data_IF_003885295846
#
_entry.id   IF_003885295846
#
_cell.length_a   1.000
_cell.length_b   1.000
_cell.length_c   1.000
_cell.angle_alpha   90.00
_cell.angle_beta   90.00
_cell.angle_gamma   90.00
#
_symmetry.space_group_name_H-M   'P 1'
#
loop_
_entity.id
_entity.type
_entity.pdbx_description
1 polymer ?
#
# COMPACT_ATOMS: atom_id res chain seq x y z
N UNK A 1 30.91 17.87 42.44
CA UNK A 1 29.86 18.94 42.71
C UNK A 1 29.75 20.40 42.49
N UNK A 2 28.11 19.98 42.18
CA UNK A 2 27.35 21.24 42.00
C UNK A 2 25.95 20.98 41.45
N UNK A 3 24.93 21.68 42.49
CA UNK A 3 24.00 21.36 42.74
C UNK A 3 22.37 21.20 41.75
N UNK A 4 21.85 20.70 41.53
CA UNK A 4 20.58 20.79 40.99
C UNK A 4 19.57 22.44 41.38
N UNK A 5 18.90 22.73 40.13
CA UNK A 5 17.46 23.52 41.07
C UNK A 5 16.34 23.12 39.91
N UNK A 6 15.75 22.41 40.73
CA UNK A 6 14.05 22.22 40.48
C UNK A 6 13.31 23.60 40.31
N UNK A 7 12.75 24.05 39.57
CA UNK A 7 11.40 25.13 39.55
C UNK A 7 10.20 24.65 39.17
N UNK A 8 9.19 24.53 40.48
CA UNK A 8 8.13 23.72 39.96
C UNK A 8 6.98 25.24 39.94
N UNK A 9 6.57 25.14 38.53
CA UNK A 9 4.84 26.48 39.10
C UNK A 9 4.02 25.73 39.03
N UNK A 10 2.91 25.74 40.00
CA UNK A 10 1.43 25.60 40.11
C UNK A 10 1.08 26.98 39.64
N UNK A 11 0.21 26.87 38.93
CA UNK A 11 -0.91 27.77 39.03
C UNK A 11 -2.59 26.82 39.02
N UNK A 12 -3.23 26.70 39.73
CA UNK A 12 -4.11 26.48 39.56
C UNK A 12 -4.86 27.49 39.58
N UNK A 13 -6.68 27.64 38.98
CA UNK A 13 -7.52 28.94 39.14
C UNK A 13 -9.04 28.42 38.73
N UNK A 14 -10.00 27.72 39.69
CA UNK A 14 -10.72 27.14 39.40
C UNK A 14 -12.05 28.82 39.98
N UNK A 15 -13.11 28.51 38.55
CA UNK A 15 -14.60 29.38 39.17
C UNK A 15 -15.36 28.69 38.12
N UNK A 16 -16.37 28.21 38.96
CA UNK A 16 -17.83 28.68 38.68
C UNK A 16 -18.85 28.97 38.27
N UNK A 17 -19.41 28.52 37.22
CA UNK A 17 -20.47 28.02 37.71
C UNK A 17 -21.67 29.34 37.10
N UNK A 18 -23.24 28.44 36.80
CA UNK A 18 -24.30 29.33 36.91
C UNK A 18 -25.38 28.57 35.63
N UNK A 19 -26.22 27.89 36.41
CA UNK A 19 -27.78 27.54 36.34
C UNK A 19 -28.41 28.28 35.67
N UNK A 20 -29.48 28.67 34.74
CA UNK A 20 -30.78 28.78 35.08
C UNK A 20 -31.79 28.65 33.56
N UNK A 21 -32.74 27.80 33.32
CA UNK A 21 -34.05 27.19 33.81
C UNK A 21 -35.02 28.30 33.65
N UNK A 22 -35.77 28.21 32.48
CA UNK A 22 -37.35 28.52 33.09
C UNK A 22 -37.76 28.29 31.18
N UNK A 23 -38.82 27.34 30.63
CA UNK A 23 -40.17 26.66 31.31
C UNK A 23 -40.97 27.93 30.60
N UNK A 24 -41.72 27.44 29.84
CA UNK A 24 -43.03 27.44 29.36
C UNK A 24 -43.85 28.76 28.75
N UNK A 25 -45.46 27.79 27.77
CA UNK A 25 -46.32 28.31 27.35
C UNK A 25 -46.79 28.65 26.11
N UNK A 26 -47.39 27.69 25.43
CA UNK A 26 -48.68 27.18 25.26
C UNK A 26 -49.55 27.75 24.45
N UNK A 27 -50.33 27.31 23.26
CA UNK A 27 -51.25 27.68 22.72
C UNK A 27 -51.38 28.44 21.85
N UNK A 28 -51.93 27.72 20.72
CA UNK A 28 -53.07 27.87 19.71
C UNK A 28 -53.24 28.45 17.99
N UNK A 29 -53.78 27.93 17.42
CA UNK A 29 -55.05 27.32 16.32
C UNK A 29 -54.10 27.65 15.39
N UNK A 30 -54.56 26.60 14.45
CA UNK A 30 -55.52 26.39 12.88
C UNK A 30 -54.96 27.61 12.03
N UNK A 31 -54.32 27.22 11.04
CA UNK A 31 -55.33 27.26 9.70
C UNK A 31 -54.76 26.08 8.78
N UNK A 32 -55.19 26.07 7.78
CA UNK A 32 -55.81 24.80 7.03
C UNK A 32 -54.94 25.71 5.22
N UNK A 33 -54.36 25.14 4.40
CA UNK A 33 -53.78 25.35 3.32
C UNK A 33 -53.23 23.89 2.76
N UNK A 34 -54.23 23.75 1.80
CA UNK A 34 -53.93 22.27 0.67
C UNK A 34 -53.11 22.91 0.06
N UNK A 35 -51.60 22.67 -0.43
CA UNK A 35 -50.92 22.38 -1.45
C UNK A 35 -49.96 21.04 -1.89
N UNK A 36 -50.64 20.46 -2.77
CA UNK A 36 -50.27 19.44 -3.43
C UNK A 36 -48.82 19.27 -4.01
N UNK A 37 -47.87 18.88 -3.22
CA UNK A 37 -46.19 18.84 -3.45
C UNK A 37 -45.95 17.42 -3.91
N UNK A 38 -45.80 17.08 -4.95
CA UNK A 38 -45.27 15.60 -5.51
C UNK A 38 -44.18 15.44 -4.54
N UNK A 39 -44.31 14.04 -3.89
CA UNK A 39 -43.37 13.38 -3.11
C UNK A 39 -42.31 12.95 -4.30
N UNK A 40 -41.27 13.28 -4.51
CA UNK A 40 -40.16 12.93 -5.07
C UNK A 40 -39.72 11.83 -3.90
N UNK A 41 -40.22 10.07 -4.43
CA UNK A 41 -39.31 9.07 -3.46
C UNK A 41 -38.64 9.11 -3.89
N UNK A 42 -36.85 9.37 -3.16
CA UNK A 42 -35.71 8.90 -2.93
C UNK A 42 -35.86 8.10 -2.16
N UNK A 43 -35.40 7.10 -3.03
CA UNK A 43 -35.03 5.61 -2.43
C UNK A 43 -33.83 5.84 -1.66
N UNK A 44 -34.39 6.07 -0.01
CA UNK A 44 -33.16 5.94 0.70
C UNK A 44 -32.87 4.64 0.59
N UNK A 45 -31.56 4.66 0.40
CA UNK A 45 -30.38 3.73 0.20
C UNK A 45 -30.51 2.86 1.78
N UNK A 46 -30.95 1.72 1.62
CA UNK A 46 -31.05 0.83 3.18
C UNK A 46 -29.46 0.98 3.76
N UNK A 47 -29.59 1.30 4.70
CA UNK A 47 -27.87 1.65 5.33
C UNK A 47 -27.34 0.08 5.52
N UNK A 48 -26.62 -0.61 4.93
CA UNK A 48 -26.14 -1.69 5.88
C UNK A 48 -25.72 -1.68 7.37
N UNK A 49 -26.38 -2.30 8.18
CA UNK A 49 -26.20 -2.29 9.36
C UNK A 49 -24.10 -3.17 9.31
N UNK A 50 -23.89 -1.85 10.48
CA UNK A 50 -22.19 -2.45 10.98
C UNK A 50 -21.69 -3.74 11.43
N UNK A 51 -20.93 -4.52 10.97
CA UNK A 51 -21.22 -5.94 11.61
C UNK A 51 -19.46 -5.85 12.16
N UNK A 52 -18.44 -5.38 11.41
CA UNK A 52 -17.20 -5.20 11.87
C UNK A 52 -16.77 -4.02 11.88
N UNK A 53 -15.97 -3.23 13.29
CA UNK A 53 -15.36 -1.98 13.30
C UNK A 53 -13.68 -3.04 13.27
N UNK A 54 -12.84 -1.83 12.17
CA UNK A 54 -11.83 -2.44 11.84
C UNK A 54 -10.56 -1.34 11.77
N UNK A 55 -9.70 -1.44 11.79
CA UNK A 55 -8.34 -0.44 11.66
C UNK A 55 -7.32 -1.28 10.25
N UNK A 56 -7.39 -0.41 9.26
CA UNK A 56 -6.34 -0.54 7.78
C UNK A 56 -5.67 0.35 7.88
N UNK A 57 -4.65 0.18 7.21
CA UNK A 57 -3.31 1.53 6.98
C UNK A 57 -3.62 2.43 5.60
N UNK A 58 -3.89 3.07 5.37
CA UNK A 58 -4.32 3.68 4.59
C UNK A 58 -4.10 4.90 4.43
N UNK A 59 -3.21 5.51 4.83
CA UNK A 59 -2.78 7.40 4.61
C UNK A 59 -1.18 7.49 5.00
N UNK A 60 -0.19 6.93 4.28
CA UNK A 60 1.17 6.84 3.92
C UNK A 60 1.10 7.62 2.62
N UNK A 61 0.59 7.88 1.85
CA UNK A 61 1.27 8.72 1.08
C UNK A 61 1.55 7.86 -0.81
N UNK A 62 1.52 6.93 -0.66
CA UNK A 62 1.97 5.92 -1.50
C UNK A 62 0.48 5.68 -2.56
N UNK A 63 0.83 5.85 -4.36
CA UNK A 63 -0.18 5.63 -4.85
C UNK A 63 -0.74 4.04 -5.00
N UNK A 64 0.43 2.94 -4.33
CA UNK A 64 -0.46 1.76 -4.10
C UNK A 64 -1.13 1.60 -3.08
N UNK A 65 -1.77 2.44 -2.15
CA UNK A 65 -2.60 2.28 -1.63
C UNK A 65 -4.01 2.82 -2.19
N UNK A 66 -4.37 2.79 -4.05
CA UNK A 66 -5.32 3.52 -4.28
C UNK A 66 -6.97 2.43 -4.05
N UNK A 67 -6.54 1.04 -3.83
CA UNK A 67 -7.84 0.56 -3.86
C UNK A 67 -8.44 0.56 -2.71
N UNK A 68 -7.54 0.53 -1.28
CA UNK A 68 -7.89 0.75 -0.01
C UNK A 68 -8.28 2.15 0.08
N UNK A 69 -8.11 3.33 -0.50
CA UNK A 69 -8.66 4.70 -0.35
C UNK A 69 -10.25 4.84 -1.11
N UNK A 70 -10.06 3.66 -2.49
CA UNK A 70 -11.22 4.05 -3.08
C UNK A 70 -12.14 2.89 -2.24
N UNK A 71 -12.19 1.94 -2.12
CA UNK A 71 -13.15 1.55 -0.76
C UNK A 71 -13.40 1.72 0.21
N UNK A 72 -13.07 2.76 0.68
CA UNK A 72 -13.65 3.67 2.01
C UNK A 72 -14.05 4.36 1.55
N UNK A 73 -13.73 5.84 0.64
CA UNK A 73 -14.53 6.65 0.49
C UNK A 73 -15.38 6.67 -0.49
N UNK A 74 -15.67 5.33 -1.51
CA UNK A 74 -16.78 5.25 -2.21
C UNK A 74 -17.39 4.52 -1.51
N UNK A 75 -17.65 4.01 -0.48
CA UNK A 75 -18.29 3.94 0.54
C UNK A 75 -18.26 1.99 0.62
N UNK A 76 -17.40 1.04 0.02
CA UNK A 76 -17.28 -0.17 -0.91
C UNK A 76 -17.30 -1.10 0.78
N UNK A 77 -16.65 -0.43 1.30
CA UNK A 77 -16.22 -0.67 2.74
C UNK A 77 -17.60 -1.62 3.66
N UNK A 78 -18.12 -0.10 3.46
CA UNK A 78 -19.54 0.29 4.05
C UNK A 78 -20.58 -1.12 3.66
N UNK A 79 -20.46 -0.50 2.59
CA UNK A 79 -21.48 -1.85 2.06
C UNK A 79 -21.52 -3.28 2.25
N UNK A 80 -20.31 -3.55 2.57
CA UNK A 80 -19.95 -4.59 3.33
C UNK A 80 -20.26 -4.87 4.42
N UNK A 81 -20.62 -3.92 5.46
CA UNK A 81 -20.92 -3.64 6.80
C UNK A 81 -19.82 -3.59 8.03
N UNK A 82 -18.87 -2.82 6.74
CA UNK A 82 -17.64 -2.42 7.73
C UNK A 82 -17.28 -1.00 8.07
N UNK A 83 -17.34 -0.81 9.02
CA UNK A 83 -16.92 0.79 9.48
C UNK A 83 -15.19 0.62 9.64
N UNK A 84 -14.34 1.49 9.12
CA UNK A 84 -13.21 1.02 9.03
C UNK A 84 -12.37 2.47 9.53
N UNK A 85 -11.56 2.25 10.51
CA UNK A 85 -10.69 3.77 10.87
C UNK A 85 -9.31 3.33 9.86
N UNK A 86 -8.99 4.54 9.29
CA UNK A 86 -7.84 4.35 8.14
C UNK A 86 -7.17 4.79 9.48
N UNK A 87 -5.52 4.72 9.35
CA UNK A 87 -4.00 5.08 9.96
C UNK A 87 -3.09 4.82 9.24
N UNK A 88 -2.23 6.02 9.80
CA UNK A 88 -1.25 6.00 9.01
C UNK A 88 0.15 4.72 9.61
N UNK A 89 0.50 3.95 9.13
CA UNK A 89 1.61 2.80 9.51
C UNK A 89 2.16 2.65 8.52
N UNK A 90 3.77 2.47 9.21
CA UNK A 90 4.88 1.89 8.44
C UNK A 90 4.85 0.20 8.59
N UNK A 91 6.38 -0.15 7.94
CA UNK A 91 6.25 -1.10 7.83
C UNK A 91 5.97 -2.63 9.07
N UNK A 92 6.76 -2.11 10.04
CA UNK A 92 6.68 -2.53 11.50
C UNK A 92 5.25 -2.81 12.01
N UNK A 93 4.66 -1.52 12.19
CA UNK A 93 3.06 -1.30 12.46
C UNK A 93 2.21 -2.18 11.78
N UNK A 94 2.30 -2.45 10.23
CA UNK A 94 1.33 -3.57 9.45
C UNK A 94 1.76 -4.92 9.81
N UNK A 95 3.05 -4.83 10.21
CA UNK A 95 3.40 -6.31 10.46
C UNK A 95 3.41 -6.68 11.56
N UNK A 96 3.24 -6.07 12.69
CA UNK A 96 2.48 -6.16 13.98
C UNK A 96 1.05 -6.30 13.90
N UNK A 97 0.59 -5.21 13.15
CA UNK A 97 -1.16 -5.79 13.11
C UNK A 97 -1.65 -6.67 12.77
N UNK A 98 -1.09 -6.63 11.11
CA UNK A 98 -0.93 -8.18 10.76
C UNK A 98 -1.17 -9.80 11.65
N UNK A 99 0.55 -9.47 12.10
CA UNK A 99 0.71 -11.23 13.27
C UNK A 99 -0.47 -10.83 14.39
N UNK A 100 -1.15 -10.23 15.05
CA UNK A 100 -1.53 -10.00 15.94
C UNK A 100 -3.50 -9.98 15.58
N UNK A 101 -3.72 -9.86 14.25
CA UNK A 101 -5.16 -9.33 13.71
C UNK A 101 -5.75 -7.81 14.43
N UNK A 102 -4.90 -7.15 14.67
CA UNK A 102 -5.40 -5.90 14.54
C UNK A 102 -5.85 -5.17 13.32
N UNK A 103 -5.29 -5.10 12.27
CA UNK A 103 -4.88 -4.99 10.73
C UNK A 103 -5.87 -6.08 10.13
N UNK A 104 -6.65 -6.55 9.97
CA UNK A 104 -7.15 -7.70 9.26
C UNK A 104 -6.34 -7.96 8.02
N UNK A 105 -6.19 -6.97 7.08
CA UNK A 105 -5.69 -6.94 5.63
C UNK A 105 -4.72 -5.94 5.54
N UNK A 106 -3.69 -6.05 5.59
CA UNK A 106 -3.00 -4.29 4.69
C UNK A 106 -2.12 -4.98 3.22
N UNK A 107 -1.98 -4.00 2.56
CA UNK A 107 -1.44 -4.30 1.11
C UNK A 107 0.12 -3.84 1.74
N UNK A 108 1.15 -4.92 0.85
CA UNK A 108 2.74 -4.91 0.97
C UNK A 108 3.19 -5.52 0.09
N UNK A 109 4.85 -6.17 -0.40
CA UNK A 109 5.29 -6.44 -1.32
C UNK A 109 5.90 -7.62 -0.88
N UNK A 110 7.43 -7.84 -1.77
CA UNK A 110 8.50 -9.03 -1.15
C UNK A 110 8.81 -8.92 -0.18
N UNK A 111 8.37 -7.64 0.95
CA UNK A 111 9.58 -7.67 2.30
C UNK A 111 9.03 -8.32 3.30
N UNK A 112 7.52 -8.46 3.11
CA UNK A 112 6.76 -9.75 3.86
C UNK A 112 7.24 -11.30 4.19
N UNK A 113 8.19 -11.72 2.48
CA UNK A 113 8.38 -12.75 2.05
C UNK A 113 9.24 -13.53 3.35
N UNK A 114 10.32 -12.91 4.27
CA UNK A 114 11.18 -13.18 4.92
C UNK A 114 10.85 -13.37 6.71
N UNK A 115 9.14 -13.00 6.61
CA UNK A 115 8.43 -12.50 8.14
C UNK A 115 7.18 -13.57 7.96
N UNK A 116 6.89 -14.22 6.82
CA UNK A 116 6.09 -15.45 6.52
C UNK A 116 7.16 -16.85 6.83
N UNK A 117 8.51 -16.78 5.94
CA UNK A 117 9.26 -17.51 6.37
C UNK A 117 9.39 -17.97 7.71
N UNK A 118 9.66 -16.97 8.52
CA UNK A 118 10.16 -17.08 9.47
C UNK A 118 8.55 -17.11 10.97
N UNK A 119 7.64 -17.87 10.09
CA UNK A 119 6.48 -18.21 10.74
C UNK A 119 5.54 -17.44 11.66
N UNK A 120 5.12 -15.79 11.10
CA UNK A 120 4.53 -14.76 11.66
C UNK A 120 3.38 -15.09 10.92
N UNK A 121 2.27 -14.45 11.68
CA UNK A 121 0.62 -15.00 10.80
C UNK A 121 0.62 -14.03 9.95
N UNK A 122 1.15 -13.88 8.81
CA UNK A 122 0.97 -13.60 7.38
C UNK A 122 0.65 -13.92 6.30
N UNK A 123 -0.29 -13.90 5.61
CA UNK A 123 -0.38 -14.94 4.01
C UNK A 123 -0.54 -13.73 3.30
N UNK A 124 -0.33 -14.35 1.91
CA UNK A 124 -0.72 -13.56 0.62
C UNK A 124 -2.17 -13.43 0.52
N UNK A 125 -2.95 -13.16 -0.08
CA UNK A 125 -4.74 -13.92 -0.15
C UNK A 125 -4.69 -13.34 -2.08
N UNK A 126 -4.29 -11.92 -2.31
CA UNK A 126 -4.37 -11.69 -3.36
C UNK A 126 -3.54 -10.63 -4.41
N UNK A 127 -3.25 -10.41 -5.14
CA UNK A 127 -2.41 -9.28 -6.02
C UNK A 127 -3.10 -8.27 -5.82
N UNK A 128 -2.36 -6.93 -6.15
CA UNK A 128 -2.45 -5.44 -5.68
C UNK A 128 -2.47 -5.15 -7.15
N UNK A 129 -1.27 -5.35 -7.53
CA UNK A 129 -0.81 -4.01 -8.75
C UNK A 129 0.58 -4.74 -9.22
N UNK A 130 0.98 -4.29 -10.47
CA UNK A 130 1.98 -4.03 -11.32
C UNK A 130 2.89 -2.94 -10.82
N UNK A 131 3.88 -3.56 -11.23
CA UNK A 131 5.40 -2.70 -11.13
C UNK A 131 5.36 -0.82 -10.19
N UNK A 132 6.02 -0.34 -9.60
CA UNK A 132 6.18 0.65 -8.77
C UNK A 132 7.45 1.13 -7.84
N UNK A 133 8.42 0.66 -8.62
CA UNK A 133 10.11 0.65 -8.43
C UNK A 133 10.62 1.04 -9.61
N UNK A 134 11.92 2.25 -9.75
CA UNK A 134 12.29 2.05 -10.93
C UNK A 134 14.23 2.61 -10.02
N UNK A 135 14.89 1.83 -10.86
CA UNK A 135 16.27 2.05 -10.69
C UNK A 135 17.07 3.26 -11.74
N UNK A 136 17.38 3.70 -10.76
CA UNK A 136 17.66 5.28 -11.25
C UNK A 136 19.44 5.41 -11.38
N UNK A 137 19.87 6.33 -12.35
CA UNK A 137 21.26 6.82 -12.19
C UNK A 137 20.82 8.50 -12.92
N UNK A 138 22.44 9.20 -12.63
CA UNK A 138 22.54 10.25 -12.90
C UNK A 138 22.20 10.39 -14.48
N UNK A 139 22.08 11.07 -15.56
CA UNK A 139 21.79 11.79 -16.35
C UNK A 139 23.01 11.41 -17.24
N UNK A 140 23.92 11.79 -17.01
CA UNK A 140 25.35 11.65 -17.53
C UNK A 140 26.15 10.40 -17.32
N UNK A 141 25.51 9.35 -16.26
CA UNK A 141 26.15 8.47 -15.93
C UNK A 141 26.33 7.22 -17.16
N UNK A 142 27.85 6.66 -16.90
CA UNK A 142 27.64 5.70 -18.33
C UNK A 142 27.24 4.37 -17.67
N UNK A 143 25.99 4.08 -16.91
CA UNK A 143 25.87 2.90 -16.71
C UNK A 143 24.70 2.95 -17.29
N UNK A 144 24.49 1.25 -17.57
CA UNK A 144 22.85 1.37 -18.45
C UNK A 144 22.55 0.14 -17.95
N UNK A 145 23.54 -1.07 -17.92
CA UNK A 145 23.44 -2.45 -17.78
C UNK A 145 23.98 -2.96 -16.25
N UNK A 146 23.14 -4.06 -15.53
CA UNK A 146 23.59 -3.79 -14.32
C UNK A 146 25.18 -4.68 -13.84
N UNK A 147 25.78 -4.94 -15.65
CA UNK A 147 27.26 -5.08 -15.37
C UNK A 147 28.45 -3.87 -14.69
N UNK A 148 27.36 -2.71 -15.80
CA UNK A 148 28.49 -1.48 -15.46
C UNK A 148 28.18 -1.07 -14.01
N UNK A 149 27.35 -1.83 -12.63
CA UNK A 149 27.49 -1.44 -11.27
C UNK A 149 28.11 -2.47 -10.31
N UNK A 150 29.40 -2.87 -11.02
CA UNK A 150 30.28 -4.28 -10.34
C UNK A 150 31.04 -3.03 -9.92
N UNK A 151 31.52 -3.54 -8.49
CA UNK A 151 31.57 -2.44 -7.45
C UNK A 151 31.35 -0.99 -7.00
N UNK A 152 30.54 -0.82 -7.68
CA UNK A 152 29.52 0.51 -7.48
C UNK A 152 28.37 0.23 -6.03
N UNK A 153 27.82 1.21 -5.67
CA UNK A 153 27.23 1.83 -4.62
C UNK A 153 25.74 2.35 -5.04
N UNK A 154 24.90 1.52 -4.23
CA UNK A 154 23.38 1.34 -4.76
C UNK A 154 22.53 1.81 -3.14
N UNK A 155 21.98 2.82 -3.07
CA UNK A 155 21.09 3.04 -2.39
C UNK A 155 19.57 2.53 -2.56
N UNK A 156 19.36 1.83 -1.41
CA UNK A 156 18.17 1.27 -0.87
C UNK A 156 17.18 2.18 0.17
N UNK A 157 15.95 1.38 0.28
CA UNK A 157 15.25 2.33 1.38
C UNK A 157 15.68 1.58 2.35
N UNK A 158 15.36 0.25 2.67
CA UNK A 158 16.46 -0.81 3.74
C UNK A 158 16.91 -1.71 3.43
N UNK A 159 17.96 -2.17 3.59
CA UNK A 159 18.62 -3.61 3.44
C UNK A 159 17.22 -4.69 4.06
N UNK A 160 16.86 -5.96 3.15
CA UNK A 160 16.27 -6.45 2.83
C UNK A 160 14.69 -6.15 2.18
N UNK A 161 14.71 -4.48 2.46
CA UNK A 161 13.79 -4.40 1.60
C UNK A 161 12.98 -4.56 0.42
N UNK A 162 12.28 -4.06 -0.31
CA UNK A 162 11.61 -4.51 -1.42
C UNK A 162 12.42 -3.62 -2.70
N UNK A 163 12.60 -2.51 -2.49
CA UNK A 163 13.80 -2.04 -3.29
C UNK A 163 15.14 -2.75 -3.27
N UNK A 164 15.62 -3.56 -2.19
CA UNK A 164 17.29 -4.18 -2.53
C UNK A 164 16.64 -5.32 -2.63
N UNK A 165 15.63 -6.37 -2.61
CA UNK A 165 15.17 -7.55 -3.36
C UNK A 165 15.35 -7.30 -4.86
N UNK A 166 14.66 -6.00 -5.17
CA UNK A 166 14.53 -6.21 -6.39
C UNK A 166 15.77 -5.50 -7.27
N UNK A 167 16.48 -5.32 -7.05
CA UNK A 167 17.82 -4.50 -6.96
C UNK A 167 18.40 -5.97 -7.21
N UNK A 168 18.61 -6.37 -5.70
CA UNK A 168 19.52 -7.90 -6.20
C UNK A 168 19.11 -8.76 -6.97
N UNK A 169 17.42 -8.92 -7.33
CA UNK A 169 17.16 -10.18 -8.03
C UNK A 169 17.88 -9.75 -9.57
N UNK A 170 17.69 -8.16 -10.28
CA UNK A 170 17.73 -7.88 -11.36
C UNK A 170 19.24 -7.88 -11.45
N UNK A 171 20.16 -7.87 -10.73
CA UNK A 171 21.93 -8.00 -11.08
C UNK A 171 22.18 -9.51 -10.80
N UNK A 172 21.59 -10.49 -10.14
CA UNK A 172 21.78 -12.06 -9.93
C UNK A 172 21.44 -12.33 -11.19
N UNK A 173 20.28 -12.00 -11.90
CA UNK A 173 19.56 -12.68 -13.07
C UNK A 173 20.59 -12.13 -14.09
N UNK A 174 21.53 -10.90 -14.12
CA UNK A 174 22.34 -10.84 -15.08
C UNK A 174 23.97 -10.93 -14.65
N UNK A 175 24.23 -11.57 -14.03
CA UNK A 175 25.47 -12.39 -13.35
C UNK A 175 26.23 -11.62 -12.35
N UNK A 176 25.58 -10.48 -12.12
CA UNK A 176 26.43 -9.81 -10.77
C UNK A 176 26.05 -10.18 -9.50
N UNK A 177 26.85 -10.44 -8.81
CA UNK A 177 26.88 -10.86 -7.24
C UNK A 177 26.11 -9.79 -6.58
N UNK A 178 25.00 -10.36 -5.68
CA UNK A 178 24.80 -8.99 -5.55
C UNK A 178 24.56 -9.30 -3.48
N UNK A 179 24.14 -10.48 -3.12
CA UNK A 179 24.57 -11.09 -1.63
C UNK A 179 25.17 -11.89 -1.53
N UNK A 180 25.50 -12.05 0.07
CA UNK A 180 26.99 -12.71 0.20
C UNK A 180 28.08 -11.88 0.56
N UNK A 181 29.32 -12.70 0.84
CA UNK A 181 30.70 -12.59 1.20
C UNK A 181 31.61 -11.97 -0.28
N UNK A 182 31.14 -12.48 -1.17
CA UNK A 182 31.48 -12.50 -2.42
C UNK A 182 30.53 -11.53 -3.40
N UNK A 183 30.13 -10.42 -2.85
CA UNK A 183 29.29 -9.55 -3.22
C UNK A 183 30.08 -8.34 -4.32
N UNK A 184 29.65 -8.06 -5.66
CA UNK A 184 30.18 -7.03 -6.41
C UNK A 184 29.39 -5.83 -6.33
N UNK A 185 28.50 -5.76 -5.51
CA UNK A 185 28.12 -4.25 -5.21
C UNK A 185 28.01 -4.11 -3.64
N UNK A 186 28.03 -2.83 -3.54
CA UNK A 186 27.32 -2.16 -2.06
C UNK A 186 26.19 -1.87 -1.93
N UNK A 187 25.41 -2.38 -1.11
CA UNK A 187 23.67 -1.06 -0.93
C UNK A 187 24.05 -0.76 0.42
N UNK A 188 23.19 0.49 0.16
CA UNK A 188 23.34 1.57 1.18
C UNK A 188 21.97 1.60 1.87
N UNK A 189 21.36 1.62 3.27
CA UNK A 189 19.74 2.10 3.45
C UNK A 189 20.16 3.50 3.40
N UNK A 190 19.06 4.68 3.43
CA UNK A 190 19.12 5.51 3.62
C UNK A 190 17.33 5.86 4.22
N UNK A 191 16.46 4.86 3.94
CA UNK A 191 15.04 5.40 4.68
C UNK A 191 13.98 6.03 4.20
N UNK A 192 14.56 6.92 3.08
CA UNK A 192 13.39 8.17 2.83
C UNK A 192 14.02 8.26 1.42
N UNK A 193 13.29 7.98 0.15
CA UNK A 193 13.55 8.26 -1.23
C UNK A 193 13.91 9.76 -1.82
N UNK A 194 14.09 10.92 -0.99
CA UNK A 194 14.60 11.92 -1.19
C UNK A 194 15.62 11.69 -0.85
N UNK A 195 15.99 11.14 0.76
CA UNK A 195 17.59 11.34 0.81
C UNK A 195 18.53 10.54 -0.10
N UNK A 196 17.60 9.29 -0.48
CA UNK A 196 18.44 8.45 -1.29
C UNK A 196 18.62 8.96 -2.62
N UNK A 197 18.22 10.26 -3.29
CA UNK A 197 18.21 11.07 -4.17
C UNK A 197 19.27 11.80 -4.61
N UNK A 198 18.95 12.32 -3.12
CA UNK A 198 20.26 13.72 -2.77
C UNK A 198 21.11 12.77 -2.88
N UNK A 199 21.48 11.51 -2.15
CA UNK A 199 22.87 10.90 -2.35
C UNK A 199 23.46 10.47 -3.76
N UNK A 200 22.48 9.90 -4.42
CA UNK A 200 22.77 10.26 -6.13
C UNK A 200 23.35 11.38 -6.64
N UNK A 201 22.70 12.47 -6.33
CA UNK A 201 22.98 13.59 -7.21
C UNK A 201 24.11 14.07 -6.20
N UNK A 202 24.60 14.00 -5.47
CA UNK A 202 26.14 13.78 -4.50
C UNK A 202 27.14 12.97 -4.84
N UNK A 203 26.51 12.30 -5.98
CA UNK A 203 27.20 11.12 -5.96
C UNK A 203 28.32 10.36 -4.68
N UNK A 204 27.21 10.56 -3.62
CA UNK A 204 27.45 9.32 -2.84
C UNK A 204 27.58 7.61 -3.11
N UNK A 205 26.57 7.60 -4.12
CA UNK A 205 25.83 6.27 -4.47
C UNK A 205 25.90 6.36 -6.15
N UNK A 206 25.82 5.44 -6.80
CA UNK A 206 26.05 5.25 -8.40
C UNK A 206 24.82 5.16 -9.33
N UNK A 207 23.51 4.56 -8.49
CA UNK A 207 22.73 3.95 -8.49
C UNK A 207 21.46 4.20 -7.21
N UNK A 208 19.72 4.54 -7.59
CA UNK A 208 19.40 4.71 -6.45
C UNK A 208 18.01 3.86 -7.21
N UNK A 209 17.49 3.06 -6.02
CA UNK A 209 16.53 1.93 -5.85
C UNK A 209 14.95 3.01 -5.51
N UNK A 210 14.20 3.61 -5.99
CA UNK A 210 13.28 4.47 -5.38
C UNK A 210 11.73 3.97 -6.12
N UNK A 211 10.46 3.95 -4.82
CA UNK A 211 9.39 3.90 -5.23
C UNK A 211 8.79 5.05 -6.16
N UNK A 212 7.62 4.88 -6.72
CA UNK A 212 6.82 5.88 -7.66
C UNK A 212 5.50 6.31 -6.32
N UNK A 213 5.34 7.33 -6.46
CA UNK A 213 5.61 8.76 -7.30
C UNK A 213 6.96 9.08 -7.52
N UNK A 214 8.15 9.19 -6.32
CA UNK A 214 8.94 9.65 -6.57
C UNK A 214 9.97 9.87 -7.62
N UNK A 215 10.05 8.61 -8.06
CA UNK A 215 11.04 8.08 -8.99
C UNK A 215 10.67 8.28 -10.26
N UNK A 216 9.08 8.29 -10.89
CA UNK A 216 8.56 9.14 -12.21
C UNK A 216 8.76 10.79 -12.33
N UNK A 217 8.36 11.32 -10.63
CA UNK A 217 8.96 12.56 -10.76
C UNK A 217 10.20 13.42 -10.68
N UNK A 218 11.00 12.76 -10.29
CA UNK A 218 12.75 12.70 -10.38
C UNK A 218 12.64 12.78 -11.87
N UNK A 219 12.12 11.49 -12.65
CA UNK A 219 12.72 10.89 -14.24
C UNK A 219 12.26 12.28 -14.92
N UNK A 220 10.58 12.21 -14.91
CA UNK A 220 10.04 13.52 -15.41
C UNK A 220 10.68 14.96 -15.38
N UNK A 221 10.97 15.22 -14.30
CA UNK A 221 12.38 16.51 -13.95
C UNK A 221 13.57 16.51 -14.82
N UNK A 222 14.15 15.48 -15.43
CA UNK A 222 15.25 15.24 -16.00
C UNK A 222 16.28 15.05 -15.16
N UNK A 223 16.28 14.97 -13.60
CA UNK A 223 17.05 14.78 -12.77
C UNK A 223 18.27 13.43 -12.86
N UNK A 224 17.61 12.30 -13.31
CA UNK A 224 17.97 10.92 -12.94
C UNK A 224 17.57 10.56 -14.67
N UNK A 225 18.00 9.59 -14.96
CA UNK A 225 17.99 8.23 -16.33
C UNK A 225 17.43 7.07 -15.46
N UNK A 226 16.13 6.49 -16.45
CA UNK A 226 15.78 5.34 -15.50
C UNK A 226 16.73 3.82 -16.18
N UNK A 227 17.52 2.74 -15.72
CA UNK A 227 18.02 1.82 -16.17
C UNK A 227 17.28 0.35 -16.12
N UNK A 228 16.19 0.49 -14.83
CA UNK A 228 14.81 -0.71 -14.68
C UNK A 228 13.92 0.10 -14.04
N UNK A 229 12.89 -0.18 -14.94
CA UNK A 229 11.66 -0.22 -14.40
C UNK A 229 10.33 -1.16 -14.39
N UNK A 230 10.60 -1.57 -13.31
CA UNK A 230 10.20 -2.99 -13.05
C UNK A 230 8.55 -3.00 -13.47
N UNK A 231 7.76 -1.83 -14.11
CA UNK A 231 6.61 -1.71 -14.54
C UNK A 231 6.22 -2.42 -16.08
N UNK A 232 7.45 -1.92 -16.64
CA UNK A 232 8.02 -2.18 -18.36
C UNK A 232 8.52 -2.87 -18.70
N UNK A 233 9.73 -3.37 -17.66
CA UNK A 233 11.23 -4.37 -18.00
C UNK A 233 10.46 -5.63 -17.50
N UNK A 234 11.29 -6.88 -18.33
CA UNK A 234 10.49 -8.19 -17.96
C UNK A 234 12.18 -8.70 -16.95
N UNK A 235 11.83 -9.47 -16.19
CA UNK A 235 10.65 -10.24 -15.91
C UNK A 235 9.51 -9.42 -15.06
N UNK A 236 9.63 -8.59 -14.50
CA UNK A 236 8.80 -7.89 -13.65
C UNK A 236 7.62 -7.23 -14.33
N UNK A 237 7.75 -7.02 -15.08
CA UNK A 237 6.42 -6.66 -16.19
C UNK A 237 5.60 -7.15 -16.40
N UNK A 238 5.89 -9.07 -15.94
CA UNK A 238 4.53 -9.88 -16.05
C UNK A 238 3.98 -10.36 -15.01
N UNK A 239 4.26 -9.65 -13.49
CA UNK A 239 4.45 -9.72 -12.55
C UNK A 239 3.68 -8.70 -11.36
N UNK A 240 3.04 -9.34 -10.17
CA UNK A 240 2.40 -8.49 -9.22
C UNK A 240 3.76 -7.57 -8.64
N UNK A 241 3.68 -6.80 -8.51
CA UNK A 241 4.42 -5.82 -7.45
C UNK A 241 3.92 -5.96 -6.03
N UNK A 242 3.34 -5.55 -5.82
CA UNK A 242 2.20 -5.62 -4.82
C UNK A 242 1.28 -6.56 -4.59
N UNK A 243 1.43 -7.07 -2.94
CA UNK A 243 -0.03 -7.73 -2.66
C UNK A 243 -0.81 -7.39 -1.58
N UNK A 244 -1.96 -8.49 -1.46
CA UNK A 244 -2.98 -8.10 -0.32
C UNK A 244 -2.21 -9.12 0.63
N UNK A 245 -2.53 -8.90 2.12
CA UNK A 245 -2.08 -9.50 2.91
C UNK A 245 -2.92 -9.71 4.12
N UNK A 246 -3.67 -10.90 4.46
CA UNK A 246 -4.37 -10.68 5.81
C UNK A 246 -3.19 -11.88 6.89
N UNK A 247 -4.22 -11.07 7.70
CA UNK A 247 -3.42 -11.62 9.07
C UNK A 247 -4.24 -13.55 9.18
N UNK A 248 -3.36 -14.33 9.44
CA UNK A 248 -3.82 -15.54 9.25
C UNK A 248 -5.01 -15.92 10.57
N UNK A 249 -4.60 -15.19 11.68
CA UNK A 249 -5.01 -15.37 12.58
C UNK A 249 -6.57 -14.95 12.22
N UNK A 250 -7.02 -13.86 11.78
CA UNK A 250 -8.16 -13.24 11.44
C UNK A 250 -8.84 -14.64 10.49
N UNK A 251 -8.16 -14.70 9.27
CA UNK A 251 -8.67 -15.60 8.19
C UNK A 251 -9.43 -16.90 8.71
N UNK A 252 -8.39 -17.17 10.13
CA UNK A 252 -9.47 -18.40 10.99
C UNK A 252 -10.26 -17.81 11.49
N UNK A 253 -10.32 -17.20 12.11
CA UNK A 253 -11.47 -16.82 13.34
C UNK A 253 -12.76 -16.01 12.70
N UNK A 254 -12.58 -15.21 11.44
CA UNK A 254 -13.92 -14.65 10.85
C UNK A 254 -13.15 -14.21 9.27
N UNK A 255 -12.92 -15.45 8.60
CA UNK A 255 -13.11 -15.70 7.09
C UNK A 255 -14.27 -14.84 6.40
N UNK A 256 -15.10 -14.51 7.06
CA UNK A 256 -16.07 -13.81 6.20
C UNK A 256 -15.85 -11.91 6.13
N UNK A 257 -14.82 -11.71 7.47
CA UNK A 257 -14.78 -10.18 7.64
C UNK A 257 -13.33 -9.87 6.43
N UNK A 258 -12.54 -11.07 6.69
CA UNK A 258 -11.85 -11.55 5.07
C UNK A 258 -12.06 -11.01 3.73
N UNK A 259 -13.29 -11.99 3.61
CA UNK A 259 -13.84 -11.85 2.28
C UNK A 259 -14.66 -10.51 2.07
N UNK A 260 -14.99 -10.11 2.51
CA UNK A 260 -16.18 -8.77 2.68
C UNK A 260 -15.16 -7.45 2.46
N UNK A 261 -14.08 -8.04 3.15
CA UNK A 261 -12.74 -6.38 3.04
C UNK A 261 -12.04 -6.95 1.29
N UNK A 262 -11.73 -8.03 1.17
CA UNK A 262 -11.12 -8.35 -0.27
C UNK A 262 -12.02 -8.39 -1.86
N UNK A 263 -13.52 -8.35 -1.49
CA UNK A 263 -14.88 -7.86 -2.14
C UNK A 263 -14.44 -6.46 -2.39
N UNK A 264 -14.59 -5.70 -1.28
CA UNK A 264 -14.53 -4.19 -1.58
C UNK A 264 -13.52 -3.95 -2.11
N UNK A 265 -12.28 -4.46 -1.87
CA UNK A 265 -11.16 -4.19 -2.31
C UNK A 265 -11.13 -4.10 -4.08
N UNK A 266 -11.59 -5.36 -4.36
CA UNK A 266 -11.99 -5.68 -5.69
C UNK A 266 -12.84 -4.74 -6.87
N UNK A 267 -14.14 -4.32 -5.98
CA UNK A 267 -15.03 -3.46 -6.42
C UNK A 267 -14.35 -1.87 -6.51
N UNK A 268 -13.24 -1.91 -5.63
CA UNK A 268 -12.46 -0.59 -5.55
C UNK A 268 -10.98 -0.23 -6.93
N UNK A 269 -10.83 -1.73 -7.59
CA UNK A 269 -9.65 -1.96 -8.33
C UNK A 269 -10.36 -2.01 -9.67
N UNK A 270 -11.52 -2.61 -9.56
CA UNK A 270 -12.88 -2.57 -10.97
C UNK A 270 -13.09 -0.75 -11.34
N UNK A 271 -13.28 -0.28 -10.40
CA UNK A 271 -13.56 1.07 -10.24
C UNK A 271 -12.68 2.00 -11.03
N UNK A 272 -11.28 1.60 -10.65
CA UNK A 272 -9.89 2.13 -10.78
C UNK A 272 -9.62 2.07 -12.60
N UNK A 273 -9.81 0.79 -12.87
CA UNK A 273 -9.85 0.02 -14.01
C UNK A 273 -10.71 0.60 -15.43
N UNK A 274 -12.04 1.32 -14.34
CA UNK A 274 -12.90 1.83 -15.87
C UNK A 274 -12.45 3.56 -15.27
N UNK A 275 -12.67 4.23 -14.59
CA UNK A 275 -12.43 5.48 -14.55
C UNK A 275 -11.06 5.91 -13.82
N UNK A 276 -9.83 5.78 -14.18
CA UNK A 276 -8.45 6.03 -13.73
C UNK A 276 -8.37 7.33 -13.56
N UNK A 277 -9.00 8.58 -14.25
CA UNK A 277 -8.84 9.84 -13.94
C UNK A 277 -9.72 10.28 -12.89
N UNK A 278 -10.89 9.41 -12.35
CA UNK A 278 -11.58 10.02 -11.59
C UNK A 278 -11.08 9.53 -10.37
N UNK A 279 -10.65 8.17 -9.98
CA UNK A 279 -10.04 7.60 -9.13
C UNK A 279 -8.96 8.82 -8.67
N UNK A 280 -8.37 8.75 -9.59
CA UNK A 280 -6.94 9.34 -8.71
C UNK A 280 -7.43 11.11 -9.16
N UNK A 281 -8.19 11.85 -9.39
CA UNK A 281 -8.84 13.27 -8.80
C UNK A 281 -9.13 13.14 -7.48
N UNK A 282 -10.13 11.79 -6.68
CA UNK A 282 -10.48 11.87 -6.16
C UNK A 282 -9.32 11.63 -4.64
N UNK A 283 -8.38 10.69 -4.86
CA UNK A 283 -6.96 10.56 -3.65
C UNK A 283 -6.68 11.45 -3.71
N UNK A 284 -6.14 12.18 -4.59
CA UNK A 284 -5.34 13.94 -4.63
C UNK A 284 -6.14 14.92 -3.71
N UNK A 285 -7.65 14.91 -4.21
CA UNK A 285 -8.49 16.00 -3.68
C UNK A 285 -8.84 15.54 -1.92
N UNK A 286 -8.55 14.33 -1.72
CA UNK A 286 -8.32 13.88 -0.44
C UNK A 286 -7.52 13.94 0.34
N UNK A 287 -6.27 14.45 -0.58
CA UNK A 287 -4.75 14.64 0.39
C UNK A 287 -4.17 13.26 0.17
N UNK A 288 -5.16 12.01 0.33
CA UNK A 288 -3.77 10.67 0.43
C UNK A 288 -2.53 10.59 -0.04
N UNK A 289 -2.20 11.01 -1.26
CA UNK A 289 -1.09 11.19 -2.19
C UNK A 289 -0.90 12.90 -2.09
N UNK A 290 0.20 12.98 -2.30
CA UNK A 290 0.99 14.15 -2.70
C UNK A 290 2.16 14.25 -3.85
N UNK A 291 1.76 14.66 -5.27
CA UNK A 291 2.13 14.58 -6.20
C UNK A 291 1.75 15.99 -6.69
N UNK A 292 1.88 16.69 -7.32
CA UNK A 292 1.45 18.35 -7.97
C UNK A 292 1.44 17.78 -9.65
N UNK A 293 1.69 16.70 -10.04
CA UNK A 293 1.44 16.39 -11.38
C UNK A 293 0.51 15.39 -11.51
N UNK A 294 -0.74 16.24 -11.82
CA UNK A 294 -2.12 15.39 -11.79
C UNK A 294 -1.43 14.40 -13.23
N UNK A 295 -1.44 14.53 -14.04
CA UNK A 295 -1.36 13.84 -15.22
C UNK A 295 -0.43 12.82 -15.01
N UNK A 296 0.67 13.10 -14.79
CA UNK A 296 1.93 12.15 -14.09
C UNK A 296 1.22 11.26 -13.31
N UNK A 297 0.19 11.55 -12.26
CA UNK A 297 -1.02 10.57 -11.43
C UNK A 297 -1.37 9.43 -11.92
N UNK A 298 -2.33 10.15 -12.93
CA UNK A 298 -3.15 9.45 -13.22
C UNK A 298 -2.18 8.54 -14.61
N UNK A 299 -1.06 9.06 -14.95
CA UNK A 299 -0.21 7.68 -15.91
C UNK A 299 0.17 6.99 -15.05
N UNK A 300 0.60 7.09 -13.76
CA UNK A 300 0.84 6.10 -12.69
C UNK A 300 0.07 5.17 -12.62
N UNK A 301 -1.26 5.49 -11.97
CA UNK A 301 -2.55 4.89 -11.74
C UNK A 301 -2.78 3.88 -12.99
N UNK A 302 -2.89 4.00 -14.29
CA UNK A 302 -3.39 3.13 -15.04
C UNK A 302 -2.14 2.54 -15.48
N UNK A 303 -1.16 2.73 -15.24
CA UNK A 303 0.34 1.75 -15.14
C UNK A 303 0.48 0.43 -14.44
N UNK A 304 -0.06 1.01 -13.46
CA UNK A 304 -0.13 0.28 -12.65
C UNK A 304 -1.09 -1.29 -12.63
N UNK A 305 -2.28 -1.21 -13.74
CA UNK A 305 -2.97 -1.86 -14.04
C UNK A 305 -3.50 -3.28 -13.03
N UNK A 306 -4.28 -2.25 -12.33
CA UNK A 306 -5.16 -2.70 -11.35
C UNK A 306 -6.22 -3.75 -12.13
N UNK A 307 -6.96 -4.76 -11.95
CA UNK A 307 -7.44 -5.82 -12.56
C UNK A 307 -9.17 -5.39 -12.26
N UNK A 308 -9.78 -5.62 -13.58
CA UNK A 308 -11.37 -4.87 -13.72
C UNK A 308 -11.99 -6.49 -12.96
N UNK A 309 -13.11 -6.53 -12.81
CA UNK A 309 -13.71 -7.63 -12.30
C UNK A 309 -13.91 -9.17 -13.63
N UNK A 310 -14.02 -7.62 -15.04
CA UNK A 310 -14.10 -8.57 -16.35
C UNK A 310 -12.67 -9.37 -16.58
N UNK A 311 -11.73 -8.89 -15.70
CA UNK A 311 -10.52 -9.74 -16.13
C UNK A 311 -10.22 -10.71 -14.87
N UNK A 312 -10.95 -10.65 -13.73
CA UNK A 312 -10.78 -11.99 -12.79
C UNK A 312 -11.88 -12.80 -13.19
N UNK A 313 -13.30 -12.73 -14.10
CA UNK A 313 -13.86 -13.47 -14.95
C UNK A 313 -13.50 -13.84 -15.85
N UNK A 314 -12.53 -13.65 -16.57
CA UNK A 314 -11.97 -14.39 -18.47
C UNK A 314 -10.83 -14.53 -18.03
N UNK A 315 -9.75 -14.60 -16.54
CA UNK A 315 -8.12 -15.48 -16.34
C UNK A 315 -7.82 -14.24 -17.13
N UNK A 316 -7.95 -13.27 -17.21
CA UNK A 316 -7.25 -12.18 -17.53
C UNK A 316 -6.14 -11.54 -16.50
N UNK A 317 -6.62 -11.45 -15.21
CA UNK A 317 -5.61 -11.32 -13.87
C UNK A 317 -4.70 -12.04 -13.91
N UNK A 318 -3.85 -11.53 -13.56
CA UNK A 318 -2.64 -12.28 -12.82
C UNK A 318 -2.82 -13.41 -11.90
N UNK A 319 -2.29 -14.46 -12.19
CA UNK A 319 -2.52 -15.48 -11.07
C UNK A 319 -1.36 -15.33 -10.18
N UNK A 320 -2.34 -14.55 -8.54
CA UNK A 320 -1.52 -14.38 -7.41
C UNK A 320 -0.55 -15.69 -6.72
N UNK A 321 -1.38 -16.61 -6.74
CA UNK A 321 -0.46 -17.51 -6.27
C UNK A 321 0.92 -18.11 -7.30
N UNK A 322 0.56 -18.59 -8.47
CA UNK A 322 1.84 -18.15 -9.19
C UNK A 322 2.80 -17.35 -9.37
N UNK A 323 2.01 -16.04 -9.33
CA UNK A 323 3.51 -14.80 -8.89
C UNK A 323 4.37 -15.22 -7.76
N UNK A 324 3.47 -15.03 -6.73
CA UNK A 324 4.32 -15.45 -4.98
C UNK A 324 5.15 -16.83 -5.39
N UNK A 325 4.70 -18.05 -6.33
CA UNK A 325 5.65 -19.01 -6.45
C UNK A 325 6.64 -18.28 -7.34
N UNK A 326 6.09 -17.53 -8.11
CA UNK A 326 8.04 -17.28 -9.21
C UNK A 326 8.67 -16.30 -7.88
N UNK A 327 8.57 -15.66 -7.40
CA UNK A 327 9.25 -14.01 -6.57
C UNK A 327 9.94 -15.58 -5.33
N UNK A 328 8.91 -16.28 -4.76
CA UNK A 328 9.53 -17.58 -3.81
C UNK A 328 11.05 -18.30 -4.06
N UNK A 329 10.63 -18.56 -5.26
CA UNK A 329 11.34 -19.34 -6.43
C UNK A 329 13.09 -18.70 -6.91
N UNK A 330 12.82 -17.23 -7.46
CA UNK A 330 14.00 -16.41 -7.40
C UNK A 330 14.41 -16.22 -6.02
N UNK A 331 14.09 -15.33 -5.72
CA UNK A 331 14.23 -15.38 -3.83
C UNK A 331 15.53 -16.19 -3.41
N UNK A 332 14.61 -17.84 -3.65
CA UNK A 332 15.57 -18.60 -2.96
C UNK A 332 16.66 -18.95 -3.70
N UNK A 333 16.53 -18.70 -4.87
CA UNK A 333 17.42 -18.96 -6.06
C UNK A 333 18.95 -17.83 -5.90
N UNK A 334 18.33 -16.87 -5.12
CA UNK A 334 20.02 -16.15 -5.00
C UNK A 334 20.15 -16.23 -3.07
N UNK A 335 19.69 -17.09 -2.66
CA UNK A 335 19.88 -17.25 -1.24
C UNK A 335 19.50 -16.40 -0.37
N UNK A 336 18.18 -15.26 -0.95
CA UNK A 336 17.61 -14.60 0.20
C UNK A 336 16.66 -14.93 0.76
N UNK A 337 15.82 -16.33 0.31
CA UNK A 337 14.61 -17.01 1.21
C UNK A 337 15.46 -18.76 1.43
N UNK A 338 14.92 -18.83 2.51
CA UNK A 338 15.97 -21.00 2.75
C UNK A 338 14.96 -21.72 2.43
N UNK A 339 13.68 -21.37 2.55
CA UNK A 339 12.75 -22.55 2.88
C UNK A 339 12.33 -22.97 1.08
N UNK A 340 12.26 -24.18 0.79
CA UNK A 340 12.02 -24.84 -0.31
C UNK A 340 10.73 -24.10 -0.53
N UNK A 341 10.76 -23.45 -2.26
CA UNK A 341 10.00 -22.91 -2.46
C UNK A 341 8.49 -23.65 -2.75
N UNK A 342 8.00 -24.55 -2.81
CA UNK A 342 7.27 -25.41 -2.77
C UNK A 342 5.97 -25.43 -1.16
N UNK A 343 7.37 -25.93 -0.25
CA UNK A 343 7.28 -26.24 1.15
C UNK A 343 6.61 -24.09 1.57
N UNK A 344 7.18 -23.35 1.02
CA UNK A 344 7.38 -21.78 1.15
C UNK A 344 5.86 -21.20 0.49
N UNK A 345 5.01 -21.68 -0.46
CA UNK A 345 3.80 -21.52 -1.10
C UNK A 345 2.76 -21.60 -0.28
N UNK A 346 3.09 -22.54 0.34
CA UNK A 346 1.82 -23.85 0.79
C UNK A 346 1.41 -22.83 2.54
N UNK A 347 2.47 -21.89 2.73
CA UNK A 347 2.23 -20.91 3.66
C UNK A 347 1.95 -19.93 3.44
N UNK A 348 2.37 -19.46 2.05
CA UNK A 348 2.77 -17.84 1.83
C UNK A 348 1.40 -17.49 1.18
N UNK A 349 0.40 -18.34 0.86
CA UNK A 349 -0.35 -18.13 -0.05
C UNK A 349 -1.82 -18.89 0.77
N UNK A 350 -2.58 -17.92 0.77
CA UNK A 350 -4.13 -18.77 1.05
C UNK A 350 -5.47 -18.44 -0.08
N UNK A 351 -5.84 -18.95 -0.61
CA UNK A 351 -7.32 -18.02 -1.53
C UNK A 351 -8.28 -18.13 -0.77
N UNK A 352 -9.15 -16.85 -1.08
CA UNK A 352 -9.96 -16.20 -0.11
C UNK A 352 -11.41 -17.03 -0.88
N UNK A 353 -12.47 -17.47 -0.19
CA UNK A 353 -14.05 -17.83 -1.13
C UNK A 353 -14.69 -16.51 -0.52
N UNK A 354 -14.70 -15.85 -2.08
CA UNK A 354 -15.64 -13.98 -1.65
C UNK A 354 -17.25 -14.51 -2.35
N UNK A 355 -17.32 -15.85 -1.83
CA UNK A 355 -19.14 -16.36 -1.38
C UNK A 355 -19.53 -16.47 0.14
N UNK A 356 -18.42 -15.91 1.07
CA UNK A 356 -18.87 -15.89 1.98
C UNK A 356 -19.60 -14.74 2.72
N UNK A 357 -20.66 -14.45 3.24
CA UNK A 357 -21.56 -13.70 3.86
C UNK A 357 -21.88 -12.68 2.84
N UNK A 358 -22.00 -13.16 1.51
CA UNK A 358 -23.13 -12.82 0.89
C UNK A 358 -24.41 -13.09 1.03
#
# INVERSE_FOLDING_TARGET
MKKAKAISFLLAAAITGALLSACAGNSGNNAQSSQSGSGSTGSAAQETPVKWDITIPGNNGSLCNVPTFLAYELGYLAEEGINADLVSADYESKKVGLNNGTMPIVNGDFMYFPSIETGLNITVIDGLHKGCIKLEVLPDSPIETAEDLRGGTIAVDEIGGTTYQVTALWLEQNGVKAIGEDAEVTFLPFGDDNLSLEALKSGQVDLVAVWDPKASVAEKAGEVKVVLDISKDEPFASHYCCYLYASTKVLKEDPELISAILRAYRKAEDYIAKNPEAATDLILEKKYVSIEDRDLAVELVKGYGYPSEADFDTGKALDAQADVKYFAEALHGIGYLTSDPDEYIAKAFTPVDLTLGK
#
